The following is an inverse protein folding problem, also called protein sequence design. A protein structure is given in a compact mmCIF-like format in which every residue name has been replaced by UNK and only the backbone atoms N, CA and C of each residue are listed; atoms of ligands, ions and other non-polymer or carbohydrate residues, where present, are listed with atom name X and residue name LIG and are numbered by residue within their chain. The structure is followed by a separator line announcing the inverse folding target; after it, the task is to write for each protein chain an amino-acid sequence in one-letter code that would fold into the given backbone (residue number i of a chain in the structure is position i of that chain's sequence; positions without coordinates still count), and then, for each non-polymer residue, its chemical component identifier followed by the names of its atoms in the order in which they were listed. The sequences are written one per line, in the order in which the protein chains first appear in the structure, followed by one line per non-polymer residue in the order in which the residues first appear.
data_IF_154829445509
#
_entry.id   IF_154829445509
#
_cell.length_a   1.000
_cell.length_b   1.000
_cell.length_c   1.000
_cell.angle_alpha   90.00
_cell.angle_beta   90.00
_cell.angle_gamma   90.00
#
_symmetry.space_group_name_H-M   'P 1'
#
loop_
_entity.id
_entity.type
_entity.pdbx_description
1 polymer ?
#
# COMPACT_ATOMS: atom_id res chain seq x y z
N UNK A 1 -6.35 -26.28 -29.82
CA UNK A 1 -6.56 -25.32 -29.19
C UNK A 1 -5.03 -24.72 -28.80
N UNK A 2 -4.85 -23.21 -28.79
CA UNK A 2 -3.76 -22.54 -28.86
C UNK A 2 -3.40 -21.59 -27.73
N UNK A 3 -2.31 -21.73 -27.14
CA UNK A 3 -1.67 -21.22 -26.59
C UNK A 3 -2.35 -19.87 -25.83
N UNK A 4 -2.64 -19.51 -24.81
CA UNK A 4 -3.20 -18.19 -24.19
C UNK A 4 -2.10 -17.87 -22.99
N UNK A 5 -2.03 -15.91 -23.32
CA UNK A 5 -1.43 -15.65 -21.66
C UNK A 5 -2.39 -15.13 -21.35
N UNK A 6 -2.11 -14.86 -19.99
CA UNK A 6 -3.43 -14.22 -18.93
C UNK A 6 -2.53 -13.34 -18.40
N UNK A 7 -2.62 -12.27 -18.19
CA UNK A 7 -2.54 -11.27 -17.63
C UNK A 7 -3.51 -10.55 -16.44
N UNK A 8 -2.92 -10.94 -15.20
CA UNK A 8 -3.82 -10.40 -14.42
C UNK A 8 -3.02 -9.15 -13.59
N UNK A 9 -4.14 -8.20 -12.98
CA UNK A 9 -4.01 -6.68 -13.00
C UNK A 9 -4.86 -5.69 -12.22
N UNK A 10 -4.94 -5.77 -10.92
CA UNK A 10 -5.67 -5.27 -10.02
C UNK A 10 -7.00 -6.07 -10.07
N UNK A 11 -8.07 -5.78 -10.23
CA UNK A 11 -9.63 -6.58 -10.37
C UNK A 11 -9.47 -7.11 -12.22
N UNK A 12 -8.53 -7.06 -12.52
CA UNK A 12 -8.66 -7.28 -13.98
C UNK A 12 -8.08 -8.44 -14.86
N UNK A 13 -8.51 -9.34 -15.25
CA UNK A 13 -7.80 -10.53 -15.83
C UNK A 13 -8.05 -10.18 -17.78
N UNK A 14 -7.06 -10.18 -18.31
CA UNK A 14 -6.96 -10.17 -19.57
C UNK A 14 -6.54 -11.46 -20.21
N UNK A 15 -7.29 -11.82 -21.18
CA UNK A 15 -6.91 -13.38 -21.52
C UNK A 15 -6.26 -12.84 -23.36
N UNK A 16 -4.74 -13.11 -23.91
CA UNK A 16 -5.09 -13.20 -24.55
C UNK A 16 -4.63 -14.12 -25.47
N UNK A 17 -5.06 -14.29 -26.82
CA UNK A 17 -4.47 -15.56 -27.96
C UNK A 17 -3.57 -14.36 -28.72
N UNK A 18 -2.47 -15.70 -29.18
CA UNK A 18 -1.15 -15.02 -29.88
C UNK A 18 -1.96 -14.42 -31.37
N UNK A 19 -2.84 -15.13 -32.23
CA UNK A 19 -3.37 -14.87 -33.50
C UNK A 19 -4.81 -14.14 -33.15
N UNK A 20 -4.74 -12.94 -33.93
CA UNK A 20 -5.77 -12.11 -33.77
C UNK A 20 -6.94 -12.36 -34.65
N UNK A 21 -7.04 -13.51 -35.47
CA UNK A 21 -8.04 -14.26 -36.66
C UNK A 21 -8.54 -14.88 -36.14
N UNK A 22 -8.36 -15.48 -34.82
CA UNK A 22 -8.81 -17.12 -34.60
C UNK A 22 -10.54 -16.73 -34.28
N UNK A 23 -11.33 -17.62 -35.33
CA UNK A 23 -12.76 -17.38 -35.50
C UNK A 23 -13.57 -18.40 -34.05
N UNK A 24 -12.33 -19.36 -33.69
CA UNK A 24 -12.56 -20.28 -32.29
C UNK A 24 -12.73 -19.89 -30.99
N UNK A 25 -12.14 -18.38 -31.00
CA UNK A 25 -11.74 -17.75 -29.87
C UNK A 25 -13.27 -17.42 -28.59
N UNK A 26 -14.45 -17.01 -29.84
CA UNK A 26 -15.42 -16.74 -28.96
C UNK A 26 -15.97 -18.24 -28.12
N UNK A 27 -16.08 -19.22 -29.69
CA UNK A 27 -17.08 -20.31 -29.12
C UNK A 27 -16.30 -21.44 -28.37
N UNK A 28 -14.54 -21.53 -27.93
CA UNK A 28 -14.44 -22.22 -27.11
C UNK A 28 -13.87 -21.41 -25.74
N UNK A 29 -13.14 -20.30 -25.73
CA UNK A 29 -13.12 -19.51 -24.59
C UNK A 29 -14.23 -18.75 -24.39
N UNK A 30 -14.63 -17.43 -24.99
CA UNK A 30 -15.87 -16.41 -24.60
C UNK A 30 -16.85 -17.10 -24.06
N UNK A 31 -17.53 -17.85 -24.98
CA UNK A 31 -18.91 -18.35 -23.93
C UNK A 31 -18.62 -19.43 -23.08
N UNK A 32 -17.99 -20.65 -23.06
CA UNK A 32 -17.86 -21.10 -22.00
C UNK A 32 -17.07 -20.48 -20.81
N UNK A 33 -16.31 -19.15 -20.91
CA UNK A 33 -16.33 -18.59 -19.77
C UNK A 33 -17.53 -17.91 -19.30
N UNK A 34 -18.24 -17.31 -19.75
CA UNK A 34 -19.50 -16.85 -19.22
C UNK A 34 -20.01 -17.96 -18.83
N UNK A 35 -20.22 -19.33 -19.82
CA UNK A 35 -20.99 -20.27 -18.78
C UNK A 35 -20.25 -20.63 -17.11
N UNK A 36 -19.04 -20.74 -17.45
CA UNK A 36 -18.38 -20.90 -16.07
C UNK A 36 -18.74 -19.91 -14.88
N UNK A 37 -18.90 -18.50 -15.14
CA UNK A 37 -19.08 -17.88 -14.09
C UNK A 37 -20.67 -17.78 -13.85
N UNK A 38 -21.61 -18.11 -14.72
CA UNK A 38 -23.04 -18.50 -14.48
C UNK A 38 -23.12 -19.56 -13.73
N UNK A 39 -22.32 -20.57 -13.71
CA UNK A 39 -22.10 -22.03 -12.70
C UNK A 39 -21.87 -21.61 -11.37
N UNK A 40 -20.82 -20.74 -11.50
CA UNK A 40 -20.49 -19.59 -9.99
C UNK A 40 -21.05 -18.75 -9.50
N UNK A 41 -22.17 -19.03 -9.86
CA UNK A 41 -23.51 -17.34 -9.04
C UNK A 41 -23.49 -16.23 -9.67
N UNK A 42 -23.02 -16.15 -10.77
CA UNK A 42 -22.53 -14.86 -11.60
C UNK A 42 -23.93 -14.74 -12.32
N UNK A 43 -24.78 -13.78 -12.01
CA UNK A 43 -25.69 -13.30 -13.47
C UNK A 43 -24.62 -12.86 -14.44
N UNK A 44 -25.23 -13.49 -15.40
CA UNK A 44 -24.58 -12.92 -16.98
C UNK A 44 -25.45 -12.24 -17.78
N UNK A 45 -25.81 -11.11 -18.26
CA UNK A 45 -26.50 -10.22 -19.05
C UNK A 45 -25.96 -9.60 -19.86
N UNK A 46 -26.91 -9.30 -21.22
CA UNK A 46 -26.11 -7.80 -21.84
C UNK A 46 -26.18 -6.42 -21.58
N UNK A 47 -24.95 -6.48 -21.42
CA UNK A 47 -24.79 -4.73 -21.65
C UNK A 47 -25.75 -3.96 -22.15
N UNK A 48 -26.41 -3.31 -21.64
CA UNK A 48 -27.86 -2.57 -22.01
C UNK A 48 -27.43 -0.95 -22.98
N UNK A 49 -26.41 -0.57 -22.14
CA UNK A 49 -25.87 0.73 -22.33
C UNK A 49 -24.87 0.31 -24.13
N UNK A 50 -24.74 -0.32 -24.11
CA UNK A 50 -23.58 -1.22 -25.37
C UNK A 50 -24.37 -1.68 -26.25
N UNK A 51 -25.61 -2.58 -25.97
CA UNK A 51 -26.74 -2.77 -26.65
C UNK A 51 -27.67 -1.65 -27.72
N UNK A 52 -27.82 -0.58 -26.54
CA UNK A 52 -28.24 0.52 -27.40
C UNK A 52 -27.62 0.96 -28.41
N UNK A 53 -26.55 1.85 -27.87
CA UNK A 53 -25.06 2.53 -28.10
C UNK A 53 -24.48 1.74 -29.23
N UNK A 54 -24.01 0.96 -29.39
CA UNK A 54 -23.48 -0.14 -30.42
C UNK A 54 -23.91 -1.34 -30.24
N UNK A 55 -25.04 -1.72 -31.22
CA UNK A 55 -25.72 -3.25 -31.28
C UNK A 55 -24.81 -4.06 -31.65
N UNK A 56 -23.87 -4.00 -32.90
CA UNK A 56 -22.63 -4.50 -33.05
C UNK A 56 -21.72 -5.10 -32.21
N UNK A 57 -21.46 -4.55 -31.28
CA UNK A 57 -20.45 -4.76 -29.94
C UNK A 57 -20.86 -5.68 -28.77
N UNK A 58 -22.45 -5.87 -28.89
CA UNK A 58 -23.63 -6.42 -27.99
C UNK A 58 -23.09 -7.82 -28.03
N UNK A 59 -22.64 -8.14 -28.86
CA UNK A 59 -22.22 -10.00 -29.07
C UNK A 59 -21.17 -10.18 -28.51
N UNK A 60 -20.17 -9.43 -28.01
CA UNK A 60 -19.23 -9.33 -27.55
C UNK A 60 -18.98 -8.34 -25.81
N UNK A 61 -19.96 -8.05 -26.03
CA UNK A 61 -19.92 -7.09 -24.36
C UNK A 61 -20.77 -8.12 -23.60
N UNK A 62 -20.79 -8.30 -22.24
CA UNK A 62 -21.29 -8.76 -21.09
C UNK A 62 -20.85 -8.10 -19.67
N UNK A 63 -22.47 -7.73 -19.21
CA UNK A 63 -22.24 -7.19 -17.90
C UNK A 63 -22.22 -8.90 -16.74
N UNK A 64 -21.60 -8.72 -15.81
CA UNK A 64 -21.98 -9.78 -14.76
C UNK A 64 -22.03 -9.50 -13.40
N UNK A 65 -22.81 -9.74 -12.60
CA UNK A 65 -23.04 -9.47 -11.39
C UNK A 65 -23.60 -9.94 -10.27
N UNK A 66 -22.91 -10.04 -8.94
CA UNK A 66 -22.67 -11.23 -7.83
C UNK A 66 -22.82 -9.92 -6.34
N UNK A 67 -23.92 -10.19 -5.71
CA UNK A 67 -24.20 -9.50 -4.85
C UNK A 67 -23.65 -8.34 -4.93
N UNK A 68 -22.69 -7.47 -4.41
CA UNK A 68 -21.87 -5.89 -4.78
C UNK A 68 -20.91 -5.73 -6.07
N UNK A 69 -20.46 -7.25 -6.26
CA UNK A 69 -19.96 -7.11 -7.22
C UNK A 69 -20.58 -7.24 -8.51
N UNK A 70 -20.15 -6.00 -9.72
CA UNK A 70 -20.16 -5.49 -10.74
C UNK A 70 -18.96 -5.92 -11.83
N UNK A 71 -19.32 -6.41 -12.82
CA UNK A 71 -17.90 -7.02 -14.12
C UNK A 71 -18.52 -7.20 -15.22
N UNK A 72 -17.66 -5.97 -16.30
CA UNK A 72 -17.45 -5.88 -17.44
C UNK A 72 -16.65 -7.44 -18.21
N UNK A 73 -17.38 -8.69 -19.10
CA UNK A 73 -16.93 -9.31 -19.56
C UNK A 73 -16.75 -8.89 -21.22
N UNK A 74 -15.15 -8.42 -22.19
CA UNK A 74 -15.25 -8.10 -23.16
C UNK A 74 -14.57 -8.96 -24.12
N UNK A 75 -14.64 -9.21 -25.46
CA UNK A 75 -14.13 -9.85 -26.40
C UNK A 75 -13.42 -8.78 -27.58
N UNK A 76 -12.43 -8.46 -27.53
CA UNK A 76 -11.82 -7.22 -28.77
C UNK A 76 -10.82 -8.13 -29.51
N UNK A 77 -11.27 -8.42 -30.68
CA UNK A 77 -9.90 -9.29 -31.44
C UNK A 77 -9.61 -10.93 -30.55
N UNK A 78 -8.42 -10.31 -30.17
CA UNK A 78 -7.35 -11.77 -29.66
C UNK A 78 -7.49 -11.60 -28.02
N UNK A 79 -8.33 -10.84 -27.87
CA UNK A 79 -8.45 -10.54 -26.08
C UNK A 79 -9.88 -10.60 -25.62
N UNK A 80 -9.70 -11.27 -24.36
CA UNK A 80 -10.99 -11.19 -23.46
C UNK A 80 -10.60 -10.60 -22.21
N UNK A 81 -11.06 -9.52 -21.76
CA UNK A 81 -10.71 -8.66 -20.75
C UNK A 81 -12.09 -9.13 -19.76
N UNK A 82 -11.99 -9.47 -18.60
CA UNK A 82 -12.58 -9.26 -17.62
C UNK A 82 -12.40 -8.44 -16.50
N UNK A 83 -13.05 -7.41 -16.05
CA UNK A 83 -13.00 -6.57 -14.99
C UNK A 83 -13.90 -6.64 -13.53
N UNK A 84 -13.62 -6.11 -12.84
CA UNK A 84 -14.41 -6.45 -11.97
C UNK A 84 -14.23 -5.30 -10.86
N UNK A 85 -15.68 -4.60 -10.27
CA UNK A 85 -15.94 -3.56 -9.57
C UNK A 85 -16.97 -3.90 -7.92
N UNK A 86 -16.63 -2.99 -7.28
CA UNK A 86 -17.70 -3.34 -6.22
C UNK A 86 -18.59 -1.77 -6.38
N UNK A 87 -19.86 -2.31 -5.75
CA UNK A 87 -21.01 -0.44 -6.66
C UNK A 87 -20.71 -0.05 -4.03
N UNK A 88 -20.21 -0.47 -3.65
CA UNK A 88 -20.11 0.06 -2.00
C UNK A 88 -19.14 1.08 -1.65
N UNK A 89 -18.25 1.30 -2.69
CA UNK A 89 -16.85 2.10 -2.29
C UNK A 89 -17.44 3.48 -2.56
N UNK A 90 -16.93 4.30 -1.31
CA UNK A 90 -16.89 5.93 -1.97
C UNK A 90 -16.70 6.34 -3.48
N UNK A 91 -17.30 6.83 -4.43
CA UNK A 91 -16.87 7.15 -6.09
C UNK A 91 -15.96 8.19 -6.13
N UNK A 92 -14.72 8.30 -6.55
CA UNK A 92 -13.61 9.49 -6.39
C UNK A 92 -13.76 9.67 -8.44
N UNK A 93 -14.00 8.78 -8.98
CA UNK A 93 -14.05 9.14 -10.96
C UNK A 93 -15.59 9.62 -10.58
N UNK A 94 -15.90 10.70 -11.34
CA UNK A 94 -17.17 11.28 -12.27
C UNK A 94 -17.96 10.35 -13.00
N UNK A 95 -16.83 9.55 -14.03
CA UNK A 95 -17.57 8.59 -14.69
C UNK A 95 -18.17 7.19 -13.97
N UNK A 96 -17.81 7.09 -12.53
CA UNK A 96 -18.77 6.39 -11.69
C UNK A 96 -17.68 5.32 -11.34
N UNK A 97 -17.93 4.13 -10.65
CA UNK A 97 -17.07 3.19 -9.96
C UNK A 97 -16.22 2.10 -11.19
N UNK A 98 -16.55 1.68 -12.15
CA UNK A 98 -16.24 1.44 -13.10
C UNK A 98 -14.77 2.19 -13.52
N UNK A 99 -14.18 3.00 -13.45
CA UNK A 99 -13.08 3.97 -13.82
C UNK A 99 -12.55 4.50 -12.67
N UNK A 100 -12.96 4.06 -11.58
CA UNK A 100 -12.17 4.18 -10.10
C UNK A 100 -10.89 3.75 -10.16
N UNK A 101 -9.76 3.85 -10.05
CA UNK A 101 -8.13 2.77 -9.71
C UNK A 101 -8.15 2.24 -8.26
N UNK A 102 -7.34 1.68 -8.40
CA UNK A 102 -6.49 0.67 -7.11
C UNK A 102 -8.23 -0.40 -6.25
N UNK A 103 -9.01 -0.72 -7.56
CA UNK A 103 -10.15 -1.54 -7.38
C UNK A 103 -10.27 -2.66 -6.17
N UNK A 104 -9.45 -3.40 -6.28
CA UNK A 104 -9.75 -4.32 -5.40
C UNK A 104 -9.07 -4.11 -4.08
N UNK A 105 -8.18 -2.90 -3.99
CA UNK A 105 -7.43 -2.52 -2.70
C UNK A 105 -8.72 -1.56 -2.00
N UNK A 106 -10.02 -1.07 -2.80
CA UNK A 106 -10.92 -0.39 -2.30
C UNK A 106 -12.13 -1.43 -2.23
N UNK A 107 -12.41 -2.72 -2.53
CA UNK A 107 -13.20 -3.42 -2.22
C UNK A 107 -13.39 -3.82 -0.92
N UNK A 108 -14.76 -4.50 -0.39
CA UNK A 108 -14.92 -4.76 1.10
C UNK A 108 -13.89 -6.42 0.68
N UNK A 109 -13.23 -6.74 2.35
CA UNK A 109 -12.32 -7.92 2.17
C UNK A 109 -12.83 -9.28 1.54
N UNK A 110 -13.82 -9.51 1.96
CA UNK A 110 -14.31 -10.61 1.76
C UNK A 110 -14.71 -10.92 0.02
N UNK A 111 -15.07 -9.63 -0.77
CA UNK A 111 -15.37 -9.33 -2.06
C UNK A 111 -14.02 -9.44 -2.66
N UNK A 112 -13.15 -8.55 -2.49
CA UNK A 112 -11.58 -8.82 -2.67
C UNK A 112 -11.15 -10.31 -2.35
N UNK A 113 -11.57 -11.08 -1.55
CA UNK A 113 -11.31 -12.38 -1.52
C UNK A 113 -11.94 -13.40 -2.56
N UNK A 114 -13.24 -12.73 -2.80
CA UNK A 114 -13.90 -13.50 -3.92
C UNK A 114 -13.73 -12.99 -5.51
N UNK A 115 -12.77 -12.09 -5.75
CA UNK A 115 -12.08 -11.35 -6.75
C UNK A 115 -10.93 -12.29 -7.29
N UNK A 116 -9.99 -12.39 -6.07
CA UNK A 116 -8.88 -12.86 -5.78
C UNK A 116 -8.99 -14.63 -6.07
N UNK A 117 -10.45 -15.13 -5.94
CA UNK A 117 -10.77 -16.77 -5.92
C UNK A 117 -11.18 -16.64 -7.67
N UNK A 118 -12.03 -16.06 -8.01
CA UNK A 118 -12.41 -15.88 -9.28
C UNK A 118 -11.55 -15.82 -10.36
N UNK A 119 -10.00 -14.99 -10.15
CA UNK A 119 -9.35 -14.76 -11.30
C UNK A 119 -8.53 -16.18 -11.15
N UNK A 120 -8.03 -17.07 -9.67
CA UNK A 120 -7.28 -18.56 -10.25
C UNK A 120 -8.44 -19.29 -10.86
N UNK A 121 -9.85 -19.33 -10.18
CA UNK A 121 -10.39 -20.01 -10.93
C UNK A 121 -10.67 -19.94 -12.90
N UNK A 122 -10.84 -18.87 -13.47
CA UNK A 122 -10.30 -19.05 -14.46
C UNK A 122 -9.30 -19.35 -14.90
N UNK A 123 -7.72 -18.97 -14.14
CA UNK A 123 -6.76 -19.45 -14.67
C UNK A 123 -6.51 -21.41 -14.64
N UNK A 124 -7.42 -21.42 -13.94
CA UNK A 124 -7.19 -23.15 -13.32
C UNK A 124 -8.55 -23.66 -14.52
N UNK A 125 -9.33 -22.84 -14.61
CA UNK A 125 -9.99 -23.58 -15.58
C UNK A 125 -9.34 -23.59 -17.11
N UNK A 126 -8.88 -22.67 -17.17
CA UNK A 126 -7.69 -22.39 -18.69
C UNK A 126 -7.14 -23.48 -18.70
N UNK A 127 -6.18 -23.87 -17.97
CA UNK A 127 -5.07 -24.88 -17.94
C UNK A 127 -5.55 -25.94 -18.47
N UNK A 128 -6.94 -26.33 -17.84
CA UNK A 128 -7.63 -27.63 -17.92
C UNK A 128 -7.92 -27.55 -19.45
N UNK A 129 -7.65 -26.77 -20.45
CA UNK A 129 -8.28 -26.40 -21.91
C UNK A 129 -7.10 -26.11 -22.90
N UNK A 130 -6.23 -25.46 -22.73
CA UNK A 130 -4.94 -25.39 -23.36
C UNK A 130 -3.63 -24.88 -22.40
N UNK A 131 -2.38 -24.45 -23.14
CA UNK A 131 -1.65 -24.06 -22.37
C UNK A 131 -1.04 -22.78 -22.08
N UNK A 132 -1.03 -22.33 -20.87
CA UNK A 132 -1.62 -20.76 -20.59
C UNK A 132 -0.22 -20.84 -19.50
N UNK A 133 0.21 -18.93 -20.26
CA UNK A 133 1.12 -18.53 -19.71
C UNK A 133 0.53 -17.58 -18.63
N UNK A 134 1.12 -17.34 -17.45
CA UNK A 134 0.06 -16.32 -16.73
C UNK A 134 1.07 -15.83 -16.22
N UNK A 135 1.08 -14.14 -16.24
CA UNK A 135 1.81 -12.97 -15.48
C UNK A 135 0.90 -12.31 -14.53
N UNK A 136 1.18 -12.36 -13.17
CA UNK A 136 -0.10 -11.85 -12.57
C UNK A 136 0.54 -10.87 -11.40
N UNK A 137 0.35 -9.11 -11.76
CA UNK A 137 0.75 -8.34 -11.49
C UNK A 137 0.37 -8.15 -9.81
N UNK A 138 -0.71 -8.82 -9.26
CA UNK A 138 -1.30 -8.61 -8.28
C UNK A 138 0.06 -9.81 -6.92
N UNK A 139 0.64 -10.39 -8.08
CA UNK A 139 2.12 -11.50 -6.85
C UNK A 139 2.60 -10.72 -5.93
N UNK A 140 2.87 -9.29 -6.57
CA UNK A 140 3.95 -8.75 -5.63
C UNK A 140 3.14 -7.82 -4.56
N UNK A 141 2.28 -7.76 -4.65
CA UNK A 141 1.08 -6.57 -3.85
C UNK A 141 0.53 -7.23 -2.79
N UNK A 142 0.48 -8.75 -2.96
CA UNK A 142 -0.35 -9.69 -1.73
C UNK A 142 0.22 -10.75 -1.98
N UNK A 143 0.99 -11.54 -0.98
CA UNK A 143 0.89 -13.14 -1.77
C UNK A 143 -0.16 -13.55 -1.09
N UNK A 144 -1.31 -13.57 -1.10
CA UNK A 144 -2.32 -14.36 -1.12
C UNK A 144 -3.19 -14.85 -2.40
N UNK A 145 -2.17 -15.92 -2.64
CA UNK A 145 -2.87 -17.26 -3.17
C UNK A 145 -2.54 -17.98 -3.97
N UNK A 146 -1.48 -17.92 -4.68
CA UNK A 146 -0.78 -18.95 -5.80
C UNK A 146 0.39 -19.49 -5.09
N UNK A 147 1.17 -18.51 -4.47
CA UNK A 147 2.61 -18.96 -3.94
C UNK A 147 2.69 -18.36 -2.45
N UNK A 148 2.85 -19.21 -1.58
CA UNK A 148 3.19 -19.14 0.13
C UNK A 148 4.47 -17.76 0.54
N UNK A 149 4.37 -16.97 1.36
CA UNK A 149 5.19 -15.83 1.69
C UNK A 149 6.72 -16.59 1.74
N UNK A 150 7.18 -17.70 1.84
CA UNK A 150 9.01 -17.97 1.59
C UNK A 150 8.44 -18.41 0.04
N UNK A 151 7.55 -19.00 -0.67
CA UNK A 151 7.87 -19.21 -1.95
C UNK A 151 8.37 -17.91 -2.49
N UNK A 152 7.76 -16.82 -2.32
CA UNK A 152 7.78 -15.72 -3.20
C UNK A 152 9.13 -15.24 -3.32
N UNK A 153 9.48 -15.34 -1.56
CA UNK A 153 10.98 -15.14 -1.27
C UNK A 153 12.12 -16.05 -1.99
N UNK A 154 11.36 -16.81 -2.01
CA UNK A 154 12.68 -18.28 -2.67
C UNK A 154 13.25 -17.43 -4.52
N UNK A 155 11.66 -17.36 -4.91
CA UNK A 155 11.19 -17.33 -6.40
C UNK A 155 12.23 -15.72 -6.43
N UNK A 156 12.16 -14.51 -5.34
CA UNK A 156 12.74 -13.39 -5.46
C UNK A 156 13.91 -13.50 -5.44
N UNK A 157 14.50 -14.27 -4.82
CA UNK A 157 16.26 -14.77 -4.61
C UNK A 157 17.06 -15.35 -5.71
N UNK A 158 15.84 -16.22 -6.39
CA UNK A 158 16.69 -16.72 -7.40
C UNK A 158 16.54 -15.79 -8.76
N UNK A 159 15.58 -14.67 -8.48
CA UNK A 159 15.75 -13.74 -9.78
C UNK A 159 16.48 -12.70 -9.08
N UNK A 160 17.25 -12.62 -8.24
CA UNK A 160 17.66 -11.42 -7.99
C UNK A 160 19.28 -11.37 -8.41
N UNK A 161 19.68 -10.47 -8.96
CA UNK A 161 20.61 -9.68 -9.31
C UNK A 161 22.32 -9.51 -8.24
N UNK A 162 21.09 -9.74 -6.84
CA UNK A 162 22.00 -9.52 -5.77
C UNK A 162 22.17 -10.43 -4.78
N UNK A 163 21.78 -12.06 -5.03
CA UNK A 163 22.09 -13.59 -5.15
C UNK A 163 23.99 -13.39 -4.44
N UNK A 164 23.79 -13.80 -3.14
CA UNK A 164 25.03 -14.84 -2.71
C UNK A 164 24.79 -15.74 -3.65
N UNK A 165 26.22 -16.50 -4.81
CA UNK A 165 26.13 -18.06 -4.94
C UNK A 165 25.73 -18.78 -3.70
N UNK A 166 26.65 -18.34 -2.92
CA UNK A 166 26.98 -19.84 -1.50
C UNK A 166 26.22 -19.68 -0.57
N UNK A 167 25.05 -18.70 -0.57
CA UNK A 167 23.95 -18.55 0.48
C UNK A 167 23.00 -18.79 0.07
N UNK A 168 22.61 -18.38 -1.49
CA UNK A 168 21.74 -18.88 -2.15
C UNK A 168 20.65 -17.52 -1.93
N UNK A 169 20.94 -16.28 -1.42
CA UNK A 169 20.64 -15.23 -1.61
C UNK A 169 21.30 -13.83 -1.21
N UNK A 170 20.56 -12.95 -1.38
CA UNK A 170 21.25 -11.58 -0.90
C UNK A 170 21.91 -12.04 0.48
N UNK A 171 23.08 -11.33 1.11
CA UNK A 171 23.84 -11.08 2.26
C UNK A 171 23.77 -9.29 2.72
N UNK A 172 23.91 -9.22 3.95
CA UNK A 172 23.68 -7.48 4.38
C UNK A 172 25.05 -7.80 3.98
N UNK A 173 25.75 -6.53 3.22
CA UNK A 173 27.32 -6.18 3.28
C UNK A 173 27.52 -5.72 4.43
N UNK A 174 28.91 -4.77 4.32
CA UNK A 174 29.48 -4.53 5.36
C UNK A 174 29.01 -3.62 6.73
N UNK A 175 27.74 -2.88 5.64
CA UNK A 175 26.65 -2.08 6.31
C UNK A 175 26.23 -2.28 7.84
N UNK A 176 26.48 -2.24 8.49
CA UNK A 176 25.74 -2.73 10.19
C UNK A 176 24.58 -1.87 10.02
N UNK A 177 24.56 -0.63 9.61
CA UNK A 177 22.94 -0.22 9.58
C UNK A 177 21.64 -1.28 9.08
N UNK A 178 22.28 -2.31 8.04
CA UNK A 178 20.84 -2.65 7.13
C UNK A 178 20.67 -3.77 8.04
N UNK A 179 21.21 -4.39 9.15
CA UNK A 179 20.84 -5.29 9.94
C UNK A 179 20.89 -4.96 11.57
N UNK A 180 20.73 -3.88 11.69
CA UNK A 180 20.80 -3.50 12.93
C UNK A 180 19.42 -3.14 13.70
N UNK A 181 18.42 -3.34 14.09
CA UNK A 181 17.26 -3.57 14.50
C UNK A 181 17.09 -2.19 15.54
N UNK A 182 15.64 -1.57 15.57
CA UNK A 182 14.98 -0.92 16.77
C UNK A 182 15.84 -1.05 18.04
N UNK A 183 15.98 -2.27 18.53
CA UNK A 183 16.82 -1.90 20.25
C UNK A 183 18.05 -2.10 19.67
N UNK A 184 18.57 -2.20 18.55
CA UNK A 184 20.09 -2.12 18.82
C UNK A 184 20.96 -3.46 18.49
N UNK A 185 20.09 -4.53 18.11
CA UNK A 185 20.19 -6.05 18.21
C UNK A 185 20.74 -6.02 16.68
N UNK A 186 21.37 -7.32 16.02
CA UNK A 186 21.60 -7.82 15.22
C UNK A 186 20.55 -8.66 14.86
N UNK A 187 19.80 -8.40 13.44
CA UNK A 187 19.05 -9.15 12.77
C UNK A 187 19.58 -9.98 12.28
N UNK A 188 18.81 -11.59 12.82
CA UNK A 188 19.24 -12.81 11.59
C UNK A 188 18.46 -13.37 11.07
N UNK A 189 18.86 -13.54 9.75
CA UNK A 189 18.27 -14.34 8.54
C UNK A 189 17.35 -15.77 9.09
N UNK A 190 16.14 -15.62 9.10
CA UNK A 190 15.17 -16.60 9.95
C UNK A 190 14.79 -16.36 11.29
N UNK A 191 15.22 -15.40 11.94
CA UNK A 191 14.73 -15.06 12.96
C UNK A 191 13.27 -14.70 13.46
N UNK A 192 13.04 -14.61 14.46
CA UNK A 192 11.55 -14.10 15.01
C UNK A 192 11.90 -12.45 14.81
N UNK A 193 11.04 -11.58 14.82
CA UNK A 193 10.84 -10.11 14.98
C UNK A 193 9.60 -9.47 15.18
N UNK A 194 9.77 -8.62 16.04
CA UNK A 194 8.57 -7.67 16.09
C UNK A 194 8.23 -6.34 15.79
N UNK A 195 7.29 -5.56 15.25
CA UNK A 195 7.34 -4.55 14.67
C UNK A 195 5.88 -3.53 14.86
N UNK A 196 5.96 -2.63 15.22
CA UNK A 196 4.37 -1.73 14.91
C UNK A 196 4.21 -1.77 13.44
N UNK A 197 2.90 -2.68 13.28
CA UNK A 197 1.82 -2.15 12.19
C UNK A 197 1.37 -0.81 11.84
N UNK A 198 0.32 -0.45 11.07
CA UNK A 198 -0.21 0.87 10.66
C UNK A 198 -1.06 1.17 11.57
N UNK A 199 -1.95 0.36 11.89
CA UNK A 199 -2.72 -0.10 13.27
C UNK A 199 -2.39 0.54 14.48
N UNK A 200 -1.14 0.40 14.51
CA UNK A 200 0.06 1.15 16.06
C UNK A 200 0.04 -0.24 16.90
N UNK A 201 -0.21 -1.56 16.57
CA UNK A 201 -1.11 -2.78 17.13
C UNK A 201 1.15 -3.54 16.96
N UNK A 202 1.86 -3.77 18.01
CA UNK A 202 2.79 -4.57 17.62
C UNK A 202 2.39 -5.88 16.91
N UNK A 203 2.87 -6.35 16.11
CA UNK A 203 2.77 -7.52 15.31
C UNK A 203 4.30 -8.91 15.36
N UNK A 204 4.10 -9.85 14.92
CA UNK A 204 5.38 -10.65 14.86
C UNK A 204 5.31 -11.47 13.91
N UNK A 205 6.45 -11.91 13.34
CA UNK A 205 7.18 -12.76 12.28
C UNK A 205 8.20 -13.38 11.78
N UNK A 206 8.64 -13.94 10.58
CA UNK A 206 10.13 -14.33 11.26
C UNK A 206 10.74 -13.44 9.60
N UNK A 207 11.93 -13.13 9.97
CA UNK A 207 12.55 -12.15 9.66
C UNK A 207 13.50 -12.64 7.87
N UNK A 208 13.36 -12.34 6.75
CA UNK A 208 14.23 -12.82 5.68
C UNK A 208 15.00 -11.59 5.37
N UNK A 209 16.26 -11.59 5.10
CA UNK A 209 16.82 -10.23 4.71
C UNK A 209 16.64 -10.32 2.75
N UNK A 210 16.18 -8.60 2.71
CA UNK A 210 16.15 -8.57 1.04
C UNK A 210 17.40 -7.54 0.41
N UNK A 211 17.28 -6.25 0.95
CA UNK A 211 18.20 -5.45 0.29
C UNK A 211 18.66 -4.41 0.93
N UNK A 212 19.59 -3.82 0.89
CA UNK A 212 20.05 -2.48 1.92
C UNK A 212 19.74 -2.77 3.31
N UNK A 213 18.99 -1.85 4.11
CA UNK A 213 18.32 -2.13 5.26
C UNK A 213 16.74 -2.55 5.09
N UNK A 214 16.18 -2.83 4.11
CA UNK A 214 15.12 -3.51 4.07
C UNK A 214 15.27 -5.03 4.16
N UNK A 215 14.25 -5.83 4.97
CA UNK A 215 13.73 -6.70 5.44
C UNK A 215 12.57 -7.19 5.14
N UNK A 216 12.33 -8.82 4.75
CA UNK A 216 11.22 -9.30 4.53
C UNK A 216 10.58 -9.98 5.47
N UNK A 217 9.57 -9.26 6.13
CA UNK A 217 8.89 -10.25 7.36
C UNK A 217 7.51 -11.06 7.12
N UNK A 218 7.96 -12.17 7.42
CA UNK A 218 6.35 -13.15 7.18
C UNK A 218 5.74 -13.39 8.40
N UNK A 219 4.38 -12.55 8.18
CA UNK A 219 3.34 -12.46 9.21
C UNK A 219 2.63 -13.71 9.36
N UNK A 220 2.71 -15.09 8.73
CA UNK A 220 1.49 -16.10 8.18
C UNK A 220 2.24 -16.56 6.61
N UNK A 221 1.28 -17.77 6.32
CA UNK A 221 1.91 -18.42 4.77
C UNK A 221 1.95 -17.78 3.41
N UNK A 222 1.02 -16.55 3.78
CA UNK A 222 -0.23 -16.00 2.63
C UNK A 222 0.27 -13.72 3.20
N UNK A 223 1.19 -13.64 4.33
CA UNK A 223 1.35 -12.25 4.80
C UNK A 223 2.88 -12.21 4.86
N UNK A 224 3.21 -11.37 3.97
CA UNK A 224 4.36 -10.48 3.64
C UNK A 224 4.27 -9.13 4.34
N UNK A 225 5.49 -8.36 4.58
CA UNK A 225 6.12 -7.21 4.82
C UNK A 225 7.37 -6.95 4.42
N UNK A 226 7.12 -5.78 3.40
CA UNK A 226 8.75 -4.95 3.53
C UNK A 226 9.01 -4.12 4.50
N UNK A 227 9.76 -4.02 5.31
CA UNK A 227 9.79 -3.69 6.58
C UNK A 227 11.80 -3.10 6.93
N UNK A 228 11.98 -1.67 7.01
CA UNK A 228 13.54 -1.54 7.53
C UNK A 228 13.63 -1.97 8.60
N UNK A 229 15.46 -2.22 8.67
CA UNK A 229 15.75 -2.97 9.95
C UNK A 229 15.62 -1.72 11.09
N UNK A 230 15.21 -0.49 11.36
CA UNK A 230 15.01 0.03 11.85
C UNK A 230 13.69 0.17 12.58
N UNK A 231 12.65 -0.55 12.02
CA UNK A 231 11.55 -0.33 12.11
C UNK A 231 11.13 -1.80 12.96
N UNK A 232 12.19 -2.48 13.12
CA UNK A 232 12.12 -4.07 13.63
C UNK A 232 12.84 -3.73 14.87
N UNK A 233 11.98 -5.33 15.89
CA UNK A 233 12.56 -5.25 16.94
C UNK A 233 12.83 -6.30 17.40
N UNK A 234 14.36 -7.18 18.14
CA UNK A 234 14.66 -8.21 17.99
C UNK A 234 14.49 -9.05 19.23
N UNK A 235 13.45 -8.49 20.11
CA UNK A 235 13.15 -8.52 21.51
C UNK A 235 11.63 -8.30 21.28
N UNK A 236 10.99 -8.89 21.75
CA UNK A 236 9.49 -7.83 22.12
C UNK A 236 9.44 -7.14 23.32
N UNK A 237 8.64 -6.66 22.82
CA UNK A 237 8.26 -5.02 23.35
C UNK A 237 7.91 -5.39 24.53
N UNK A 238 8.71 -4.62 26.39
CA UNK A 238 7.53 -5.25 27.23
C UNK A 238 6.30 -5.00 27.73
N UNK A 239 5.41 -3.94 26.61
CA UNK A 239 3.98 -3.90 26.44
C UNK A 239 3.24 -4.30 25.18
N UNK A 240 3.15 -5.61 24.61
CA UNK A 240 2.43 -6.06 23.47
C UNK A 240 1.01 -5.06 23.37
N UNK A 241 0.41 -5.03 24.30
CA UNK A 241 -0.96 -4.23 24.02
C UNK A 241 -1.02 -2.46 23.81
N UNK A 242 0.21 -2.19 23.96
CA UNK A 242 0.29 -0.64 24.39
C UNK A 242 0.37 -0.70 22.54
N UNK A 243 -0.39 0.61 22.16
CA UNK A 243 0.25 1.15 20.99
C UNK A 243 1.05 2.26 20.76
N UNK A 244 1.96 1.79 19.55
CA UNK A 244 2.59 2.07 19.05
C UNK A 244 2.54 3.01 18.12
N UNK A 245 1.53 4.60 18.21
CA UNK A 245 1.16 5.23 17.29
C UNK A 245 1.65 6.80 17.84
N UNK A 246 2.54 6.98 18.18
CA UNK A 246 2.67 8.11 18.97
C UNK A 246 2.73 9.22 18.01
N UNK A 247 3.44 8.74 16.47
CA UNK A 247 3.52 9.82 15.12
C UNK A 247 2.00 10.48 14.80
N UNK A 248 0.79 9.49 14.72
CA UNK A 248 -0.33 8.94 14.37
C UNK A 248 -1.36 10.05 15.34
N UNK A 249 -0.91 10.15 16.66
CA UNK A 249 -1.40 10.73 17.70
C UNK A 249 -1.34 12.10 17.60
N UNK A 250 0.03 12.45 17.59
CA UNK A 250 0.71 13.41 17.58
C UNK A 250 -0.14 14.27 16.16
N UNK A 251 -0.22 13.78 14.78
CA UNK A 251 -0.48 14.49 13.99
C UNK A 251 -2.13 14.75 14.21
N UNK A 252 -3.19 14.11 14.71
CA UNK A 252 -4.46 14.14 15.23
C UNK A 252 -4.64 15.12 15.93
N UNK A 253 -3.82 15.35 17.21
CA UNK A 253 -3.89 15.81 18.68
C UNK A 253 -3.37 17.48 17.65
N UNK A 254 -2.57 17.75 17.02
CA UNK A 254 -2.12 19.16 16.26
C UNK A 254 -2.81 19.56 15.82
N UNK A 255 -3.36 18.75 14.77
CA UNK A 255 -4.97 18.88 13.93
C UNK A 255 -6.05 19.36 14.40
N UNK A 256 -6.33 18.79 15.47
CA UNK A 256 -7.65 19.27 16.67
C UNK A 256 -7.18 20.20 17.24
N UNK A 257 -5.96 20.51 17.72
CA UNK A 257 -5.74 21.74 17.90
C UNK A 257 -5.65 22.85 17.11
N UNK A 258 -5.11 22.80 15.92
CA UNK A 258 -5.48 23.84 14.73
C UNK A 258 -6.85 24.37 14.33
N UNK A 259 -7.82 23.09 14.74
CA UNK A 259 -9.30 23.26 14.36
C UNK A 259 -10.00 23.83 15.55
N UNK A 260 -9.41 23.73 16.80
CA UNK A 260 -10.00 24.47 18.29
C UNK A 260 -9.25 26.14 17.91
N UNK A 261 -8.55 26.50 17.78
CA UNK A 261 -7.78 27.91 17.61
C UNK A 261 -8.44 28.55 16.20
N UNK A 262 -8.40 27.90 15.15
CA UNK A 262 -9.41 28.54 14.41
C UNK A 262 -11.01 28.80 14.50
N UNK A 263 -11.69 27.95 15.52
CA UNK A 263 -13.14 28.24 15.47
C UNK A 263 -13.12 28.74 16.97
N UNK A 264 -12.02 29.66 17.75
CA UNK A 264 -12.08 30.26 18.71
C UNK A 264 -12.42 29.45 19.94
N UNK A 265 -12.13 28.28 20.28
CA UNK A 265 -12.60 27.50 21.20
C UNK A 265 -10.93 27.53 21.79
N UNK A 266 -10.84 28.75 22.73
CA UNK A 266 -9.51 28.71 23.54
C UNK A 266 -9.52 27.84 24.65
N UNK A 267 -10.34 27.24 25.23
CA UNK A 267 -10.50 26.40 26.38
C UNK A 267 -10.03 24.82 26.17
N UNK A 268 -11.05 24.46 24.61
CA UNK A 268 -10.31 23.23 24.11
C UNK A 268 -8.91 23.05 23.48
N UNK A 269 -8.10 24.62 23.19
CA UNK A 269 -7.28 24.53 22.48
C UNK A 269 -5.98 24.44 23.59
N UNK A 270 -6.19 24.83 24.98
CA UNK A 270 -5.48 24.58 26.27
C UNK A 270 -5.36 23.62 26.27
N UNK A 271 -6.17 22.91 26.90
CA UNK A 271 -6.28 21.52 27.06
C UNK A 271 -5.66 20.42 25.87
N UNK A 272 -5.62 21.02 24.84
CA UNK A 272 -4.67 19.70 23.60
C UNK A 272 -3.17 20.06 23.65
N UNK A 273 -3.26 21.51 23.95
CA UNK A 273 -1.81 21.67 24.63
C UNK A 273 -1.25 21.38 25.54
N UNK A 274 -1.62 21.19 26.67
CA UNK A 274 -1.36 20.42 28.16
C UNK A 274 -0.95 19.11 27.65
N UNK A 275 -2.06 18.32 26.91
CA UNK A 275 -2.15 17.21 26.54
C UNK A 275 -0.49 16.76 25.73
N UNK A 276 -0.43 17.42 25.10
CA UNK A 276 0.51 17.65 24.01
C UNK A 276 2.40 17.96 24.46
N UNK A 277 2.20 18.77 25.22
CA UNK A 277 3.41 19.75 25.17
C UNK A 277 3.64 20.18 26.85
N UNK A 278 2.37 19.39 27.43
CA UNK A 278 2.19 19.82 29.12
C UNK A 278 2.47 21.39 29.66
N UNK A 279 3.15 22.08 30.50
CA UNK A 279 3.34 23.16 30.51
C UNK A 279 4.48 24.45 30.24
N UNK A 280 5.20 23.11 28.95
CA UNK A 280 6.41 24.06 28.22
C UNK A 280 5.67 24.63 27.01
N UNK A 281 6.20 25.97 26.60
CA UNK A 281 5.96 26.58 25.42
C UNK A 281 5.86 26.19 24.16
N UNK A 282 5.41 25.63 23.51
CA UNK A 282 5.55 25.23 22.25
C UNK A 282 6.54 26.28 21.66
N UNK A 283 6.97 25.84 20.53
CA UNK A 283 7.94 26.21 19.81
C UNK A 283 7.76 25.74 17.87
N UNK A 284 7.85 26.92 17.18
CA UNK A 284 8.08 26.34 15.51
C UNK A 284 9.35 26.53 14.64
N UNK A 285 9.43 25.21 14.12
CA UNK A 285 10.60 25.27 13.31
C UNK A 285 10.35 26.24 12.15
N UNK A 286 11.15 27.18 11.46
CA UNK A 286 10.99 27.85 10.00
C UNK A 286 12.30 27.55 9.16
N UNK A 287 11.85 26.93 8.13
CA UNK A 287 12.62 26.52 6.89
C UNK A 287 12.71 28.13 6.14
N UNK A 288 14.25 28.32 5.92
CA UNK A 288 13.98 29.75 5.14
C UNK A 288 14.37 29.54 3.92
N UNK A 289 15.05 28.29 3.30
CA UNK A 289 15.01 27.98 1.72
C UNK A 289 13.57 27.42 0.86
N UNK A 290 12.57 27.47 2.21
CA UNK A 290 11.24 27.25 2.00
C UNK A 290 10.24 28.31 2.10
N UNK A 291 10.95 29.12 2.84
CA UNK A 291 9.98 30.67 3.44
C UNK A 291 8.49 30.43 3.89
N UNK A 292 8.81 28.95 4.74
CA UNK A 292 7.57 28.34 5.53
C UNK A 292 8.24 27.50 6.63
N UNK A 293 6.92 27.35 7.47
CA UNK A 293 7.39 26.93 8.85
C UNK A 293 6.82 25.31 8.36
N UNK A 294 7.55 24.25 9.32
CA UNK A 294 7.85 22.69 9.55
C UNK A 294 6.38 22.34 10.09
N UNK A 295 5.43 21.45 9.03
CA UNK A 295 4.19 21.22 9.61
C UNK A 295 4.55 19.86 10.99
N UNK A 296 3.78 18.94 11.69
CA UNK A 296 3.68 18.02 12.83
C UNK A 296 4.35 16.81 12.29
N UNK A 297 5.51 16.11 13.08
CA UNK A 297 6.42 15.72 12.40
C UNK A 297 7.29 15.90 11.62
N UNK A 298 7.89 16.80 11.46
CA UNK A 298 8.79 17.43 10.64
C UNK A 298 8.83 17.13 9.11
N UNK A 299 7.29 17.10 8.65
CA UNK A 299 6.81 16.49 7.24
C UNK A 299 5.69 17.29 6.80
N UNK A 300 6.38 18.24 5.54
CA UNK A 300 5.81 18.90 5.12
C UNK A 300 6.37 20.33 5.44
N UNK A 301 5.38 21.57 4.56
CA UNK A 301 5.67 23.11 4.70
C UNK A 301 4.35 23.55 4.66
N UNK A 302 4.33 24.79 5.32
CA UNK A 302 3.17 25.60 5.33
C UNK A 302 3.56 26.94 6.27
N UNK A 303 2.85 28.20 5.55
CA UNK A 303 2.61 29.16 5.59
C UNK A 303 2.17 29.75 6.69
N UNK A 304 1.18 29.09 6.79
CA UNK A 304 0.21 29.02 8.10
C UNK A 304 0.48 29.05 9.71
N UNK A 305 0.80 30.08 10.27
CA UNK A 305 1.22 29.78 11.97
C UNK A 305 0.45 29.04 12.42
N UNK A 306 -0.86 28.89 12.06
CA UNK A 306 -1.94 27.84 13.04
C UNK A 306 -2.21 26.52 12.79
N UNK A 307 -1.83 26.46 11.13
CA UNK A 307 -1.24 25.22 10.96
C UNK A 307 0.33 24.43 11.03
N UNK A 308 1.01 25.10 11.08
CA UNK A 308 2.51 24.74 11.67
C UNK A 308 2.57 23.97 13.15
N UNK A 309 3.22 23.00 12.93
CA UNK A 309 4.01 21.94 13.52
C UNK A 309 3.92 22.64 14.47
N UNK A 310 4.20 22.12 15.86
CA UNK A 310 4.41 22.57 17.11
C UNK A 310 5.71 21.30 17.95
N UNK A 311 6.74 22.10 18.52
CA UNK A 311 7.60 21.49 18.92
C UNK A 311 8.03 21.85 20.36
N UNK A 312 8.10 20.72 21.67
CA UNK A 312 9.16 21.00 22.48
C UNK A 312 10.28 22.38 21.65
N UNK A 313 11.28 22.89 22.84
CA UNK A 313 12.02 23.73 22.73
C UNK A 313 13.31 22.61 21.92
N UNK A 314 13.49 21.71 22.79
CA UNK A 314 14.81 20.34 22.52
C UNK A 314 14.40 20.25 21.25
N UNK A 315 12.81 19.65 21.01
CA UNK A 315 13.00 19.24 19.53
C UNK A 315 13.22 19.96 18.00
N UNK A 316 12.91 21.25 18.48
CA UNK A 316 13.03 22.20 17.65
C UNK A 316 14.60 22.61 17.31
N UNK A 317 15.32 22.87 18.31
CA UNK A 317 16.55 23.05 18.80
C UNK A 317 17.59 21.61 17.88
N UNK A 318 17.28 20.63 18.50
CA UNK A 318 17.44 19.78 17.55
C UNK A 318 17.55 19.65 16.23
N UNK A 319 16.54 19.54 15.95
CA UNK A 319 16.45 20.01 14.73
C UNK A 319 17.31 20.99 13.62
N UNK A 320 16.61 22.63 14.01
CA UNK A 320 17.42 23.72 13.42
C UNK A 320 19.00 23.43 13.56
N UNK A 321 19.73 22.67 14.65
CA UNK A 321 20.88 22.40 14.78
C UNK A 321 22.01 20.99 13.61
N UNK A 322 20.20 20.63 13.33
CA UNK A 322 21.20 19.36 12.30
C UNK A 322 21.25 20.01 11.05
N UNK A 323 20.60 21.54 10.62
CA UNK A 323 21.11 21.88 9.00
C UNK A 323 20.87 23.72 9.56
N UNK A 324 21.62 24.29 10.48
CA UNK A 324 21.77 25.66 10.94
C UNK A 324 21.78 26.24 10.00
N UNK A 325 21.96 26.26 8.44
CA UNK A 325 22.07 27.41 7.50
C UNK A 325 20.67 27.30 6.56
N UNK A 326 19.64 26.53 7.15
CA UNK A 326 18.68 26.74 6.49
C UNK A 326 17.36 26.60 7.53
N UNK A 327 17.63 26.43 8.75
CA UNK A 327 16.21 26.48 9.61
C UNK A 327 16.66 27.15 10.70
N UNK A 328 15.74 27.65 11.45
CA UNK A 328 15.42 28.87 12.27
C UNK A 328 14.11 28.35 13.36
N UNK A 329 14.52 28.85 14.68
CA UNK A 329 13.16 28.05 15.55
C UNK A 329 12.31 29.37 15.99
N UNK A 330 11.31 29.24 15.89
CA UNK A 330 10.39 30.79 16.30
C UNK A 330 9.66 30.37 17.39
N UNK A 331 9.81 31.19 18.75
CA UNK A 331 8.87 30.96 20.49
C UNK A 331 8.10 31.95 20.39
N UNK A 332 7.11 31.84 21.17
CA UNK A 332 5.39 32.20 21.54
C UNK A 332 5.90 33.77 21.36
N UNK A 333 6.86 34.37 22.12
CA UNK A 333 6.95 35.49 21.93
C UNK A 333 7.77 36.62 20.93
N UNK A 334 7.35 35.95 19.61
CA UNK A 334 7.96 36.39 18.49
C UNK A 334 9.66 36.22 18.56
N UNK A 335 10.12 35.55 19.25
CA UNK A 335 11.76 34.81 19.35
C UNK A 335 12.05 34.94 18.32
N UNK A 336 13.43 34.82 18.12
CA UNK A 336 13.65 34.12 16.86
C UNK A 336 15.31 33.55 16.62
N UNK A 337 15.39 32.17 17.33
CA UNK A 337 16.95 31.69 17.10
C UNK A 337 17.31 31.07 15.78
N UNK A 338 18.29 31.88 15.96
CA UNK A 338 19.14 31.10 14.42
C UNK A 338 20.42 29.89 14.98
N UNK A 339 20.87 29.51 15.03
CA UNK A 339 22.24 28.51 15.19
C UNK A 339 23.21 28.42 14.26
N UNK A 340 22.93 29.39 13.07
CA UNK A 340 24.13 30.13 12.16
C UNK A 340 25.62 29.01 12.86
N UNK A 341 26.21 28.43 12.02
CA UNK A 341 27.98 27.89 12.58
C UNK A 341 28.65 29.36 12.62
N UNK A 342 29.34 29.72 13.60
CA UNK A 342 30.27 30.82 13.79
C UNK A 342 31.28 30.26 12.93
N UNK A 343 31.61 31.39 12.75
CA UNK A 343 32.55 31.47 11.28
C UNK A 343 33.83 30.75 12.26
N UNK A 344 34.11 29.46 11.35
CA UNK A 344 35.99 29.03 11.59
C UNK A 344 36.70 29.61 10.35
#
# INVERSE_FOLDING_TARGET
MRSVKVNINDSSVGIWQDCADDPTFRSEIFQPLLRQLKRRGWQVSVDADIKSRYPSLSKNNRIVTRGDLVGSVELTGRVIKVEVWATTWPIDNRNGPRYDFRKLSRMAYLDRLRVLLEHRRIVEWLRGRTDVTVKDLNAGRVCRGASTALKFIHDGYDESWHRDKIAGRPLPGPYVRNFTSADGLSIEHGSTVWFAHTDGRIHRGTAYYNLNNMWWVVCGPYVLRNLGAHELFCNAPANLRAKHNQRQRRLKLEAELSSAVRRMDFVRADQLKRILFGNAAPWMIYARDHNAYYRANYSGYTTDTISAGRYTRDEAEKEARRVPHELEIHGPDAERIRFDRAAA
#
